data_IF_643646058083
#
_entry.id   IF_643646058083
#
_cell.length_a   1.000
_cell.length_b   1.000
_cell.length_c   1.000
_cell.angle_alpha   90.00
_cell.angle_beta   90.00
_cell.angle_gamma   90.00
#
_symmetry.space_group_name_H-M   'P 1'
#
loop_
_entity.id
_entity.type
_entity.pdbx_description
1 polymer ?
#
# COMPACT_ATOMS: atom_id res chain seq x y z
N UNK A 1 7.49 23.78 -10.67
CA UNK A 1 6.88 22.49 -10.08
C UNK A 1 5.31 23.11 -10.52
N UNK A 2 4.49 22.68 -11.80
CA UNK A 2 2.92 22.83 -11.78
C UNK A 2 2.45 22.41 -11.11
N UNK A 3 1.76 23.75 -10.27
CA UNK A 3 0.63 23.03 -9.21
C UNK A 3 -0.61 22.33 -10.16
N UNK A 4 -0.78 21.22 -9.77
CA UNK A 4 -1.85 20.42 -10.21
C UNK A 4 -2.77 20.88 -9.56
N UNK A 5 -3.42 21.80 -9.95
CA UNK A 5 -5.06 22.44 -9.13
C UNK A 5 -6.11 21.50 -9.67
N UNK A 6 -7.35 22.44 -9.11
CA UNK A 6 -8.44 21.03 -9.43
C UNK A 6 -8.75 20.80 -10.37
N UNK A 7 -8.05 21.20 -11.80
CA UNK A 7 -7.80 20.77 -13.03
C UNK A 7 -7.70 19.19 -12.99
N UNK A 8 -6.50 19.20 -12.39
CA UNK A 8 -6.08 17.62 -12.55
C UNK A 8 -7.05 17.09 -11.42
N UNK A 9 -7.07 17.14 -10.78
CA UNK A 9 -8.62 15.77 -10.01
C UNK A 9 -9.62 16.09 -10.83
N UNK A 10 -10.17 16.79 -11.72
CA UNK A 10 -11.19 16.71 -12.65
C UNK A 10 -11.28 16.05 -13.67
N UNK A 11 -9.40 15.99 -13.99
CA UNK A 11 -9.46 15.05 -15.24
C UNK A 11 -9.08 13.24 -14.77
N UNK A 12 -8.61 13.55 -13.64
CA UNK A 12 -8.86 12.13 -13.33
C UNK A 12 -9.90 11.53 -13.18
N UNK A 13 -11.15 12.23 -12.32
CA UNK A 13 -12.34 12.37 -12.16
C UNK A 13 -13.63 12.13 -13.32
N UNK A 14 -12.86 12.86 -14.49
CA UNK A 14 -13.67 12.98 -15.80
C UNK A 14 -13.06 11.69 -16.44
N UNK A 15 -12.09 11.48 -16.54
CA UNK A 15 -11.67 10.28 -16.74
C UNK A 15 -12.29 8.86 -16.13
N UNK A 16 -12.64 9.29 -14.34
CA UNK A 16 -13.48 8.07 -13.88
C UNK A 16 -14.93 8.42 -14.01
N UNK A 17 -15.40 9.23 -14.48
CA UNK A 17 -16.96 10.03 -14.82
C UNK A 17 -17.70 9.69 -16.56
N UNK A 18 -16.23 9.62 -17.30
CA UNK A 18 -16.60 9.88 -18.84
C UNK A 18 -16.42 7.87 -19.36
N UNK A 19 -17.66 7.43 -20.14
CA UNK A 19 -17.63 6.31 -20.94
C UNK A 19 -16.86 6.86 -22.36
N UNK A 20 -15.84 6.13 -22.98
CA UNK A 20 -15.37 6.48 -24.11
C UNK A 20 -16.36 6.57 -25.48
N UNK A 21 -16.92 8.13 -25.35
CA UNK A 21 -17.61 8.07 -26.90
C UNK A 21 -16.23 8.72 -27.89
N UNK A 22 -16.15 7.49 -29.04
CA UNK A 22 -15.04 8.00 -29.85
C UNK A 22 -13.41 7.61 -29.66
N UNK A 23 -13.53 6.45 -30.29
CA UNK A 23 -12.43 6.37 -31.42
C UNK A 23 -12.85 5.32 -32.29
N UNK A 24 -12.82 5.50 -33.56
CA UNK A 24 -13.28 4.91 -35.25
C UNK A 24 -12.24 4.57 -35.67
N UNK A 25 -11.92 3.37 -36.43
CA UNK A 25 -10.94 2.70 -36.97
C UNK A 25 -10.85 3.75 -38.05
N UNK A 26 -9.59 3.06 -38.50
CA UNK A 26 -8.65 2.96 -39.87
C UNK A 26 -7.20 3.33 -40.01
N UNK A 27 -6.44 2.82 -40.37
CA UNK A 27 -5.68 1.62 -41.61
C UNK A 27 -4.43 1.69 -41.73
N UNK A 28 -4.04 0.85 -42.67
CA UNK A 28 -3.18 0.63 -43.57
C UNK A 28 -1.67 0.58 -42.71
N UNK A 29 -0.94 -0.73 -42.97
CA UNK A 29 0.07 -0.98 -43.90
C UNK A 29 1.06 -0.48 -43.76
N UNK A 30 2.30 -1.26 -44.07
CA UNK A 30 3.64 -1.19 -44.76
C UNK A 30 4.79 0.04 -44.07
N UNK A 31 5.85 -0.47 -43.86
CA UNK A 31 6.89 -1.66 -44.94
C UNK A 31 8.05 -1.73 -44.09
N UNK A 32 9.04 -3.47 -44.41
CA UNK A 32 10.81 -2.74 -44.10
C UNK A 32 11.37 -1.97 -44.20
N UNK A 33 12.56 -2.57 -43.45
CA UNK A 33 13.76 -1.65 -42.94
C UNK A 33 14.93 -1.63 -43.74
N UNK A 34 15.59 -0.41 -43.30
CA UNK A 34 17.41 -0.62 -43.79
C UNK A 34 18.35 -0.78 -42.74
N UNK A 35 19.30 -1.98 -43.26
CA UNK A 35 20.67 -2.39 -42.89
C UNK A 35 21.44 -1.18 -42.61
N UNK A 36 22.85 -0.94 -42.07
CA UNK A 36 23.73 -0.27 -42.04
C UNK A 36 24.82 -0.28 -40.67
N UNK A 37 25.86 -0.93 -40.81
CA UNK A 37 26.39 -1.41 -40.18
C UNK A 37 27.80 0.11 -40.29
N UNK A 38 28.39 0.47 -39.29
CA UNK A 38 29.96 0.50 -39.11
C UNK A 38 30.39 0.73 -37.69
N UNK A 39 31.67 0.51 -37.61
CA UNK A 39 32.27 -0.20 -36.34
C UNK A 39 33.44 1.67 -36.66
N UNK A 40 33.36 2.52 -35.19
CA UNK A 40 34.76 2.37 -34.66
C UNK A 40 34.88 2.81 -33.67
N UNK A 41 35.91 2.01 -33.48
CA UNK A 41 37.09 1.85 -31.75
C UNK A 41 37.54 3.71 -31.77
N UNK A 42 37.38 3.95 -30.54
CA UNK A 42 38.21 4.67 -29.32
C UNK A 42 38.31 5.07 -27.98
N UNK A 43 39.45 4.62 -27.84
CA UNK A 43 39.97 4.78 -26.47
C UNK A 43 40.54 6.28 -26.19
N UNK A 44 40.10 6.73 -25.03
CA UNK A 44 40.63 7.76 -24.23
C UNK A 44 40.58 8.30 -23.10
N UNK A 45 41.58 8.27 -22.41
CA UNK A 45 42.28 8.43 -21.26
C UNK A 45 41.40 9.07 -20.21
N UNK A 46 41.30 8.90 -18.57
CA UNK A 46 41.21 9.87 -17.71
C UNK A 46 41.85 10.94 -17.74
N UNK A 47 41.51 11.81 -16.85
CA UNK A 47 42.33 12.74 -15.89
C UNK A 47 41.72 12.36 -14.31
N UNK A 48 42.58 11.71 -13.66
CA UNK A 48 42.68 12.22 -12.23
C UNK A 48 42.46 13.50 -11.86
N UNK A 49 41.61 14.25 -10.97
CA UNK A 49 41.99 15.28 -10.04
C UNK A 49 41.92 14.42 -7.97
N UNK A 50 43.08 15.31 -7.90
CA UNK A 50 43.67 14.79 -6.44
C UNK A 50 42.94 15.13 -5.67
N UNK A 51 42.68 14.64 -3.93
CA UNK A 51 42.23 15.20 -3.03
C UNK A 51 43.45 16.75 -2.87
N UNK A 52 42.39 17.66 -1.50
CA UNK A 52 42.68 18.62 -0.95
C UNK A 52 42.10 18.12 0.82
N UNK A 53 42.63 17.74 1.56
CA UNK A 53 41.94 17.71 2.86
C UNK A 53 42.37 19.38 3.28
N UNK A 54 40.85 19.64 3.98
CA UNK A 54 41.79 21.64 4.64
C UNK A 54 40.29 21.12 6.45
N UNK A 55 40.62 21.01 7.35
CA UNK A 55 40.21 21.27 8.54
C UNK A 55 39.71 22.42 8.75
N UNK A 56 38.94 23.01 9.91
CA UNK A 56 38.99 23.23 10.63
C UNK A 56 37.64 24.97 10.49
N UNK A 57 37.04 24.85 12.13
CA UNK A 57 36.28 25.72 12.44
C UNK A 57 34.52 25.85 12.83
N UNK A 58 33.91 25.04 13.52
CA UNK A 58 32.52 25.21 14.17
C UNK A 58 32.41 26.57 14.46
N UNK A 59 31.27 26.78 14.33
CA UNK A 59 30.66 27.93 14.98
C UNK A 59 29.10 27.51 15.89
N UNK A 60 29.30 27.85 17.24
CA UNK A 60 28.50 28.22 18.02
C UNK A 60 26.79 27.13 17.77
N UNK A 61 26.66 26.83 19.17
CA UNK A 61 25.10 26.30 19.67
C UNK A 61 23.83 27.39 18.99
N UNK A 62 23.31 26.93 18.74
CA UNK A 62 22.01 28.12 18.85
C UNK A 62 20.79 26.58 19.53
N UNK A 63 20.68 27.30 21.50
CA UNK A 63 20.08 27.29 22.26
C UNK A 63 18.79 26.38 22.24
N UNK A 64 19.20 25.12 23.09
CA UNK A 64 17.88 24.50 24.54
C UNK A 64 16.38 24.88 23.82
N UNK A 65 16.35 23.72 22.84
CA UNK A 65 14.71 24.15 22.36
C UNK A 65 13.71 22.59 23.53
N UNK A 66 13.20 23.25 24.97
CA UNK A 66 12.93 22.64 25.20
C UNK A 66 11.83 21.35 25.24
N UNK A 67 11.63 20.42 25.85
CA UNK A 67 10.66 19.65 25.31
C UNK A 67 9.78 19.74 26.21
N UNK A 68 9.06 20.38 24.90
CA UNK A 68 7.02 20.60 25.13
C UNK A 68 6.46 19.70 24.39
N UNK A 69 5.58 19.19 24.75
CA UNK A 69 4.15 18.71 23.98
C UNK A 69 4.58 16.99 23.88
N UNK A 70 4.61 16.45 24.89
CA UNK A 70 4.06 14.87 24.89
C UNK A 70 3.05 14.71 24.11
N UNK A 71 3.42 13.58 23.43
CA UNK A 71 2.07 13.00 23.11
C UNK A 71 1.52 11.86 23.51
N UNK A 72 0.69 12.46 24.91
CA UNK A 72 -0.56 11.92 25.17
C UNK A 72 -2.01 12.60 24.70
N UNK A 73 -2.85 11.72 25.09
CA UNK A 73 -4.15 11.98 24.54
C UNK A 73 -4.52 11.94 23.49
N UNK A 74 -4.71 10.38 22.73
CA UNK A 74 -5.55 10.20 21.52
C UNK A 74 -5.61 8.30 21.21
N UNK A 75 -4.45 7.42 21.59
CA UNK A 75 -4.42 6.32 20.99
C UNK A 75 -5.46 5.54 21.24
N UNK A 76 -6.77 5.29 21.74
CA UNK A 76 -8.01 4.89 21.92
C UNK A 76 -9.11 5.14 21.02
N UNK A 77 -9.19 6.44 20.54
CA UNK A 77 -10.15 6.99 19.43
C UNK A 77 -10.00 6.90 18.25
N UNK A 78 -8.65 7.28 17.89
CA UNK A 78 -8.50 7.33 16.50
C UNK A 78 -8.73 6.10 15.93
N UNK A 79 -7.71 4.91 16.84
CA UNK A 79 -8.00 3.53 16.21
C UNK A 79 -9.02 3.00 16.14
N UNK A 80 -10.11 3.42 16.96
CA UNK A 80 -11.58 2.81 16.64
C UNK A 80 -12.44 3.28 15.62
N UNK A 81 -12.21 4.40 15.10
CA UNK A 81 -12.50 4.93 14.15
C UNK A 81 -11.85 4.57 12.46
N UNK A 82 -10.80 3.75 12.84
CA UNK A 82 -9.80 3.31 11.70
C UNK A 82 -10.89 1.44 11.51
N UNK A 83 -10.67 1.38 12.71
CA UNK A 83 -11.20 0.03 13.03
C UNK A 83 -12.64 -0.18 12.33
N UNK A 84 -13.79 0.71 13.35
CA UNK A 84 -15.35 0.52 12.57
C UNK A 84 -15.71 0.70 11.13
N UNK A 85 -14.67 2.06 10.80
CA UNK A 85 -14.59 1.91 9.16
C UNK A 85 -14.33 0.88 8.17
N UNK A 86 -13.56 0.24 8.61
CA UNK A 86 -12.72 -0.54 7.80
C UNK A 86 -13.99 -1.68 8.12
N UNK A 87 -13.90 -1.97 9.26
CA UNK A 87 -15.27 -3.32 10.10
C UNK A 87 -16.87 -2.91 8.90
N UNK A 88 -17.10 -1.39 8.55
CA UNK A 88 -18.08 -1.36 7.62
C UNK A 88 -17.83 -1.67 6.30
N UNK A 89 -16.55 -1.08 5.47
CA UNK A 89 -16.34 -1.71 4.18
C UNK A 89 -16.09 -3.13 3.77
N UNK A 90 -15.58 -3.72 5.27
CA UNK A 90 -15.55 -5.03 4.77
C UNK A 90 -16.88 -6.23 4.98
N UNK A 91 -18.30 -5.70 5.58
CA UNK A 91 -19.83 -6.34 5.88
C UNK A 91 -20.04 -6.01 4.31
N UNK A 92 -21.06 -7.01 4.06
CA UNK A 92 -21.62 -6.63 2.79
C UNK A 92 -23.81 -6.41 2.79
N UNK A 93 -23.30 -5.49 3.96
CA UNK A 93 -24.95 -5.05 4.48
C UNK A 93 -25.72 -6.01 4.75
N UNK A 94 -25.29 -7.25 4.74
CA UNK A 94 -25.94 -8.65 5.49
C UNK A 94 -25.62 -9.48 4.40
N UNK A 95 -25.17 -9.10 3.22
CA UNK A 95 -25.37 -10.34 1.89
C UNK A 95 -24.13 -10.67 1.99
N UNK A 96 -23.97 -12.25 1.40
CA UNK A 96 -22.38 -12.49 1.29
C UNK A 96 -21.88 -11.13 -0.04
N UNK A 97 -20.40 -10.57 -0.14
CA UNK A 97 -19.76 -9.50 -1.15
C UNK A 97 -19.40 -10.76 -1.61
N UNK A 98 -20.04 -11.17 -3.09
CA UNK A 98 -18.90 -12.13 -4.19
C UNK A 98 -17.98 -11.05 -5.06
N UNK A 99 -16.27 -11.54 -5.40
CA UNK A 99 -16.18 -10.50 -5.65
C UNK A 99 -16.20 -10.59 -7.09
N UNK A 100 -15.85 -9.81 -8.11
CA UNK A 100 -16.20 -9.21 -9.51
C UNK A 100 -15.08 -8.78 -9.85
N UNK A 101 -13.90 -9.85 -11.15
CA UNK A 101 -13.07 -9.57 -11.49
C UNK A 101 -13.51 -8.11 -12.01
N UNK A 102 -12.19 -6.91 -12.21
CA UNK A 102 -12.72 -5.68 -12.69
C UNK A 102 -12.15 -5.58 -13.82
N UNK A 103 -12.88 -4.94 -14.75
CA UNK A 103 -12.11 -4.54 -16.20
C UNK A 103 -10.85 -3.64 -16.21
N UNK A 104 -10.00 -3.73 -17.57
CA UNK A 104 -9.07 -3.30 -17.32
C UNK A 104 -8.70 -1.71 -16.98
N UNK A 105 -10.10 -0.98 -18.15
CA UNK A 105 -10.66 0.50 -17.62
C UNK A 105 -10.64 0.78 -16.31
N UNK A 106 -11.54 -0.18 -15.33
CA UNK A 106 -12.10 0.00 -14.18
C UNK A 106 -10.43 0.06 -13.18
N UNK A 107 -9.74 -0.74 -13.71
CA UNK A 107 -8.60 -0.73 -12.94
C UNK A 107 -7.61 0.49 -13.06
N UNK A 108 -7.85 0.95 -14.10
CA UNK A 108 -7.14 1.99 -14.73
C UNK A 108 -7.79 3.29 -13.70
N UNK A 109 -9.12 3.62 -13.74
CA UNK A 109 -9.82 4.43 -13.17
C UNK A 109 -9.48 4.13 -12.07
N UNK A 110 -9.64 3.44 -11.11
CA UNK A 110 -9.42 3.65 -10.30
C UNK A 110 -8.05 3.50 -9.37
N UNK A 111 -6.61 3.47 -10.62
CA UNK A 111 -5.31 3.22 -10.23
C UNK A 111 -5.16 5.26 -10.21
N UNK A 112 -5.96 5.74 -11.15
CA UNK A 112 -5.83 7.43 -11.76
C UNK A 112 -6.43 7.82 -10.44
N UNK A 113 -7.40 7.10 -9.48
CA UNK A 113 -7.62 8.36 -8.72
C UNK A 113 -6.76 8.07 -7.55
N UNK A 114 -6.59 6.96 -7.23
CA UNK A 114 -5.54 6.58 -5.79
C UNK A 114 -4.34 7.75 -6.33
N UNK A 115 -3.32 7.47 -7.41
CA UNK A 115 -2.65 8.20 -7.65
C UNK A 115 -3.30 10.16 -7.26
N UNK A 116 -4.64 10.49 -8.15
CA UNK A 116 -4.33 11.68 -7.76
C UNK A 116 -4.49 12.48 -6.17
N UNK A 117 -5.36 11.62 -6.21
CA UNK A 117 -5.64 11.78 -4.36
C UNK A 117 -4.34 11.51 -3.67
N UNK A 118 -3.11 10.97 -3.52
CA UNK A 118 -1.67 10.52 -3.15
C UNK A 118 -0.87 11.87 -3.89
N UNK A 119 -1.27 12.45 -4.81
CA UNK A 119 -0.08 13.43 -5.22
C UNK A 119 -0.42 14.97 -4.49
N UNK A 120 -2.55 14.89 -4.35
CA UNK A 120 -2.96 15.73 -3.83
C UNK A 120 -2.54 15.85 -1.48
N UNK A 121 -2.71 14.60 -1.69
CA UNK A 121 -1.84 14.37 -0.21
C UNK A 121 -0.78 14.39 0.20
N UNK A 122 0.01 14.94 -0.31
CA UNK A 122 1.51 14.35 -0.13
C UNK A 122 1.60 16.11 0.10
N UNK A 123 2.99 15.73 1.00
CA UNK A 123 3.76 17.34 1.59
C UNK A 123 3.22 18.32 2.77
N UNK A 124 3.64 18.98 3.07
CA UNK A 124 3.73 19.83 4.28
C UNK A 124 2.19 20.27 3.83
N UNK A 125 1.67 21.15 2.61
CA UNK A 125 0.85 22.20 2.69
C UNK A 125 -0.67 20.44 1.93
N UNK A 126 -0.64 19.69 2.30
CA UNK A 126 -1.59 19.08 1.77
C UNK A 126 -3.01 19.50 2.90
N UNK A 127 -4.39 19.22 2.56
CA UNK A 127 -5.41 19.76 2.39
C UNK A 127 -5.86 18.62 3.46
N UNK A 128 -7.09 19.69 4.51
CA UNK A 128 -6.82 18.20 5.62
C UNK A 128 -8.28 17.20 4.86
N UNK A 129 -8.32 16.19 5.56
CA UNK A 129 -9.24 14.93 4.37
C UNK A 129 -10.77 15.23 4.13
N UNK A 130 -11.62 16.01 4.84
CA UNK A 130 -12.64 16.58 4.76
C UNK A 130 -12.70 17.43 4.01
N UNK A 131 -11.43 18.89 3.21
CA UNK A 131 -11.55 19.18 2.20
C UNK A 131 -11.62 18.41 0.50
N UNK A 132 -10.26 17.51 0.91
CA UNK A 132 -10.53 16.47 -0.21
C UNK A 132 -11.50 15.55 -0.74
N UNK A 133 -12.25 15.32 0.47
CA UNK A 133 -13.60 14.22 0.60
C UNK A 133 -14.59 15.28 -0.35
N UNK A 134 -15.03 16.29 -0.11
CA UNK A 134 -15.81 17.18 -0.40
C UNK A 134 -15.59 17.78 -1.44
N UNK A 135 -13.90 17.72 -2.00
CA UNK A 135 -13.89 18.46 -3.41
C UNK A 135 -14.10 17.31 -4.15
N UNK A 136 -14.28 16.08 -3.63
CA UNK A 136 -14.12 14.60 -5.04
C UNK A 136 -15.77 14.83 -5.17
N UNK A 137 -16.68 15.10 -3.54
CA UNK A 137 -18.18 14.61 -3.98
C UNK A 137 -18.68 16.11 -4.48
N UNK A 138 -18.21 17.17 -4.91
CA UNK A 138 -18.38 18.29 -5.55
C UNK A 138 -18.10 18.08 -7.45
N UNK A 139 -17.30 16.63 -7.66
CA UNK A 139 -17.46 16.81 -9.01
C UNK A 139 -18.25 15.25 -9.16
N UNK A 140 -18.59 14.57 -7.83
CA UNK A 140 -19.58 13.52 -8.26
C UNK A 140 -21.15 13.53 -8.55
N UNK A 141 -21.70 12.75 -9.14
CA UNK A 141 -23.38 13.23 -9.54
C UNK A 141 -24.23 13.09 -8.52
N UNK A 142 -24.09 12.65 -7.74
CA UNK A 142 -24.87 13.00 -6.49
C UNK A 142 -24.27 13.31 -5.02
N UNK A 143 -24.40 13.45 -4.08
CA UNK A 143 -24.73 13.52 -3.15
C UNK A 143 -25.33 12.57 -1.87
N UNK A 144 -24.80 11.58 -1.55
CA UNK A 144 -25.12 10.55 -0.22
C UNK A 144 -25.89 11.30 1.00
N UNK A 145 -27.37 10.30 0.55
CA UNK A 145 -28.14 10.62 1.72
C UNK A 145 -27.61 10.18 3.30
N UNK A 146 -27.81 11.12 4.34
CA UNK A 146 -27.20 11.25 5.51
C UNK A 146 -26.25 10.88 6.11
N UNK A 147 -25.00 11.41 5.32
CA UNK A 147 -23.62 11.08 5.86
C UNK A 147 -22.52 12.62 5.33
N UNK A 148 -21.95 12.96 6.66
CA UNK A 148 -20.96 13.76 6.72
C UNK A 148 -20.14 13.51 5.79
N UNK A 149 -19.95 14.00 4.22
CA UNK A 149 -18.72 14.19 3.69
C UNK A 149 -18.67 13.57 2.69
N UNK A 150 -18.82 12.58 2.50
CA UNK A 150 -18.84 11.57 0.83
C UNK A 150 -19.03 11.83 -0.15
N UNK A 151 -18.21 11.35 -1.01
CA UNK A 151 -18.62 10.93 -2.60
C UNK A 151 -18.83 9.80 -3.48
N UNK A 152 -20.23 9.61 -3.77
CA UNK A 152 -19.98 8.89 -4.70
C UNK A 152 -19.53 9.28 -6.28
N UNK A 153 -18.88 8.14 -6.75
CA UNK A 153 -18.29 8.18 -8.00
C UNK A 153 -19.09 7.34 -8.95
N UNK A 154 -19.11 7.22 -10.19
CA UNK A 154 -19.79 6.65 -11.34
C UNK A 154 -19.62 4.92 -11.10
N UNK A 155 -18.63 4.71 -10.54
CA UNK A 155 -17.87 3.10 -10.38
C UNK A 155 -18.07 2.75 -9.08
N UNK A 156 -18.91 3.10 -8.41
CA UNK A 156 -19.37 2.58 -6.81
C UNK A 156 -18.68 2.79 -6.02
N UNK A 157 -17.24 3.62 -6.40
CA UNK A 157 -16.47 4.12 -5.76
C UNK A 157 -16.23 5.29 -4.78
N UNK A 158 -16.27 5.17 -3.05
CA UNK A 158 -16.47 6.25 -2.01
C UNK A 158 -15.25 6.91 -1.57
N UNK A 159 -15.25 8.12 -1.67
CA UNK A 159 -13.68 8.91 -0.84
C UNK A 159 -14.45 9.52 0.41
N UNK A 160 -13.94 9.09 1.51
CA UNK A 160 -14.17 9.72 2.22
C UNK A 160 -13.02 10.17 3.61
N UNK A 161 -13.66 11.33 4.52
CA UNK A 161 -12.39 11.80 5.27
C UNK A 161 -13.05 10.43 6.63
N UNK A 162 -11.38 10.35 7.03
CA UNK A 162 -11.91 9.29 8.73
C UNK A 162 -12.45 10.03 9.54
N UNK A 163 -13.62 9.38 10.31
CA UNK A 163 -14.50 10.35 11.48
C UNK A 163 -13.62 10.83 12.52
N UNK A 164 -12.93 12.49 12.69
CA UNK A 164 -11.90 12.96 14.00
C UNK A 164 -10.98 12.84 13.52
N UNK A 165 -10.63 12.72 12.38
CA UNK A 165 -9.26 12.44 11.33
C UNK A 165 -8.76 12.93 10.33
N UNK A 166 -8.36 13.99 10.70
CA UNK A 166 -8.17 15.12 9.24
C UNK A 166 -7.06 15.30 8.32
N UNK A 167 -6.62 13.72 8.92
CA UNK A 167 -4.98 13.19 7.85
C UNK A 167 -5.59 12.54 7.46
N UNK A 168 -6.58 11.58 7.44
CA UNK A 168 -7.23 10.29 6.85
C UNK A 168 -7.95 10.49 5.89
N UNK A 169 -7.84 10.09 4.95
CA UNK A 169 -8.75 9.49 3.79
C UNK A 169 -9.09 8.50 3.44
N UNK A 170 -10.54 8.15 3.52
CA UNK A 170 -10.60 6.67 2.81
C UNK A 170 -11.45 6.30 1.55
N UNK A 171 -10.72 5.39 0.74
CA UNK A 171 -11.19 4.92 -0.79
C UNK A 171 -12.04 3.90 -0.36
N UNK A 172 -12.75 3.27 -0.42
CA UNK A 172 -13.97 2.33 0.17
C UNK A 172 -15.02 1.72 -1.21
N UNK A 173 -15.49 1.13 -1.17
CA UNK A 173 -16.82 0.82 -2.30
C UNK A 173 -18.00 1.21 -1.45
N UNK A 174 -18.89 1.73 -2.20
CA UNK A 174 -20.28 2.32 -1.47
C UNK A 174 -20.81 0.63 -0.87
N UNK A 175 -21.80 1.26 -0.05
CA UNK A 175 -22.35 -0.07 0.69
C UNK A 175 -23.53 -1.11 -0.14
N UNK A 176 -23.81 -0.42 -1.43
CA UNK A 176 -25.12 -1.07 -2.17
C UNK A 176 -23.96 -1.73 -3.37
N UNK A 177 -22.85 -1.42 -3.73
CA UNK A 177 -22.10 -1.29 -4.70
C UNK A 177 -20.30 -2.10 -4.38
N UNK A 178 -20.67 -2.88 -2.97
CA UNK A 178 -19.61 -3.56 -3.13
C UNK A 178 -19.26 -4.99 -3.57
N UNK A 179 -18.00 -5.36 -4.46
CA UNK A 179 -17.84 -6.38 -5.34
C UNK A 179 -16.03 -6.66 -5.05
N UNK A 180 -15.79 -6.27 -4.07
CA UNK A 180 -14.32 -6.66 -3.28
C UNK A 180 -13.20 -6.00 -3.94
N UNK A 181 -13.34 -4.52 -4.12
CA UNK A 181 -12.30 -3.71 -4.71
C UNK A 181 -10.84 -3.38 -3.19
N UNK A 182 -11.04 -3.56 -2.49
CA UNK A 182 -10.35 -3.88 -1.30
C UNK A 182 -10.79 -2.23 -0.34
N UNK A 183 -10.23 -1.96 0.64
CA UNK A 183 -9.84 -0.64 1.19
C UNK A 183 -9.01 -0.02 1.46
N UNK A 184 -8.76 1.37 0.94
CA UNK A 184 -7.72 2.21 0.54
C UNK A 184 -7.63 3.23 2.18
N UNK A 185 -6.74 3.48 2.87
CA UNK A 185 -6.62 4.41 3.85
C UNK A 185 -5.40 5.54 3.10
N UNK A 186 -5.58 6.32 3.26
CA UNK A 186 -3.98 7.46 3.00
C UNK A 186 -4.07 8.47 3.60
N UNK A 187 -2.65 8.77 4.28
CA UNK A 187 -2.33 9.36 5.37
C UNK A 187 -2.00 10.73 4.53
N UNK A 188 -2.72 11.82 4.60
CA UNK A 188 -2.27 13.24 3.99
C UNK A 188 -1.47 14.03 5.04
N UNK A 189 -0.60 14.84 4.04
CA UNK A 189 0.70 15.75 4.92
C UNK A 189 1.94 14.64 5.46
N UNK A 190 2.43 15.03 6.42
CA UNK A 190 4.10 14.28 6.48
C UNK A 190 3.32 12.82 7.05
N UNK A 191 3.86 11.66 6.65
CA UNK A 191 4.05 10.42 6.71
C UNK A 191 5.50 9.41 6.01
N UNK A 192 5.36 8.52 6.74
CA UNK A 192 6.52 7.52 6.29
C UNK A 192 6.34 7.02 4.91
N UNK A 193 7.37 6.70 3.89
CA UNK A 193 7.30 6.75 2.89
C UNK A 193 6.82 4.62 3.13
N UNK A 194 5.78 4.51 3.58
CA UNK A 194 5.49 3.23 3.70
C UNK A 194 4.43 2.51 3.74
N UNK A 195 4.20 1.46 2.87
CA UNK A 195 2.60 0.99 2.67
C UNK A 195 2.58 -0.18 3.34
N UNK A 196 1.35 -0.56 4.28
CA UNK A 196 1.29 -1.36 4.78
C UNK A 196 0.24 -1.93 4.10
N UNK A 197 0.06 -3.24 3.66
CA UNK A 197 -0.67 -4.07 3.46
C UNK A 197 -1.20 -5.41 3.95
N UNK A 198 -2.16 -5.64 3.57
CA UNK A 198 -2.98 -7.45 4.67
C UNK A 198 -3.81 -7.81 3.61
N UNK A 199 -4.03 -8.39 2.85
CA UNK A 199 -4.54 -8.57 1.64
C UNK A 199 -5.17 -10.04 2.00
N UNK A 200 -5.09 -10.91 2.79
CA UNK A 200 -6.14 -11.80 3.50
C UNK A 200 -6.82 -11.47 4.65
N UNK A 201 -7.25 -10.15 4.98
CA UNK A 201 -7.63 -10.09 6.46
C UNK A 201 -8.50 -11.00 6.67
N UNK A 202 -9.22 -11.98 6.19
CA UNK A 202 -10.31 -12.98 6.49
C UNK A 202 -9.56 -14.24 6.87
N UNK A 203 -9.60 -14.30 6.01
CA UNK A 203 -8.17 -16.05 5.70
C UNK A 203 -6.97 -15.99 7.11
N UNK A 204 -6.12 -14.87 6.72
CA UNK A 204 -5.06 -14.55 7.52
C UNK A 204 -5.96 -14.18 9.05
N UNK A 205 -6.50 -14.35 10.29
CA UNK A 205 -7.67 -14.26 11.03
C UNK A 205 -6.37 -13.52 11.91
N UNK A 206 -6.37 -12.29 12.50
CA UNK A 206 -5.49 -11.14 13.38
C UNK A 206 -4.99 -10.63 12.59
N UNK A 207 -4.72 -10.81 11.01
CA UNK A 207 -3.89 -9.51 10.26
C UNK A 207 -4.30 -8.24 10.34
N UNK A 208 -5.41 -8.15 10.55
CA UNK A 208 -6.27 -6.82 10.22
C UNK A 208 -6.15 -5.74 11.21
N UNK A 209 -5.87 -6.43 12.80
CA UNK A 209 -5.57 -5.42 13.61
C UNK A 209 -4.36 -5.34 13.64
N UNK A 210 -3.34 -5.80 13.67
CA UNK A 210 -2.33 -6.00 13.21
C UNK A 210 -1.56 -4.93 12.56
N UNK A 211 -2.58 -4.76 11.27
CA UNK A 211 -1.97 -3.91 10.02
C UNK A 211 -2.73 -2.68 10.49
N UNK A 212 -3.15 -2.00 11.16
CA UNK A 212 -3.97 -1.26 11.80
C UNK A 212 -2.91 -0.32 12.62
N UNK A 213 -2.42 -1.36 13.40
CA UNK A 213 -1.29 -0.90 14.33
C UNK A 213 -0.42 -0.30 13.83
N UNK A 214 0.28 -1.06 12.73
CA UNK A 214 1.90 -1.15 12.17
C UNK A 214 1.43 0.04 11.38
N UNK A 215 0.36 0.51 10.21
CA UNK A 215 0.00 1.43 10.04
C UNK A 215 0.10 3.14 10.71
N UNK A 216 -0.75 2.66 11.48
CA UNK A 216 -0.73 4.00 12.24
C UNK A 216 0.30 4.51 13.55
N UNK A 217 1.65 2.82 14.21
CA UNK A 217 2.61 3.13 14.68
C UNK A 217 3.96 3.65 13.95
N UNK A 218 3.87 3.09 12.73
CA UNK A 218 4.59 3.52 11.78
C UNK A 218 4.16 5.17 11.21
N UNK A 219 3.36 5.53 11.20
CA UNK A 219 3.01 6.13 10.52
C UNK A 219 2.89 6.05 8.81
N UNK A 220 2.62 5.16 8.11
CA UNK A 220 2.72 4.66 7.14
C UNK A 220 2.04 5.83 6.09
N UNK A 221 2.31 5.96 4.77
CA UNK A 221 1.51 6.71 3.94
C UNK A 221 0.22 6.30 3.45
N UNK A 222 0.11 4.73 3.80
CA UNK A 222 -1.23 4.16 3.25
C UNK A 222 -1.09 2.62 3.92
N UNK A 223 -2.70 2.38 3.69
CA UNK A 223 -2.74 0.94 4.18
C UNK A 223 -3.59 0.58 3.55
N UNK A 224 -3.92 -0.99 2.82
CA UNK A 224 -4.13 -1.70 1.62
C UNK A 224 -5.10 -2.75 2.11
N UNK A 225 -6.32 -2.94 2.22
CA UNK A 225 -6.75 -4.09 2.58
C UNK A 225 -7.78 -5.02 1.76
N UNK A 226 -8.15 -6.13 1.71
CA UNK A 226 -9.07 -6.76 0.52
C UNK A 226 -10.80 -6.48 1.84
N UNK A 227 -11.32 -6.29 1.45
CA UNK A 227 -13.16 -6.35 1.96
C UNK A 227 -13.64 -7.40 1.13
N UNK A 228 -13.05 -8.58 0.70
CA UNK A 228 -13.91 -10.02 0.45
C UNK A 228 -12.55 -10.91 0.56
N UNK A 229 -13.26 -12.04 1.00
CA UNK A 229 -12.67 -13.66 1.46
C UNK A 229 -11.50 -14.03 -0.36
N UNK A 230 -10.30 -14.51 0.38
CA UNK A 230 -9.72 -14.54 -0.73
C UNK A 230 -10.19 -15.97 -1.57
N UNK A 231 -11.50 -16.27 -1.28
CA UNK A 231 -11.96 -17.89 -2.68
C UNK A 231 -13.72 -17.02 -2.24
N UNK A 232 -13.65 -15.17 -2.35
CA UNK A 232 -15.20 -15.18 -2.59
C UNK A 232 -15.61 -14.91 -4.41
N UNK A 233 -14.66 -15.89 -5.51
CA UNK A 233 -15.00 -15.82 -6.83
C UNK A 233 -16.52 -16.37 -6.83
N UNK A 234 -16.74 -15.65 -7.75
CA UNK A 234 -17.51 -16.78 -7.90
C UNK A 234 -17.65 -18.32 -8.98
N UNK A 235 -17.68 -19.23 -8.91
CA UNK A 235 -18.02 -20.02 -9.01
C UNK A 235 -16.12 -20.87 -8.90
N UNK A 236 -15.95 -20.84 -8.34
CA UNK A 236 -14.23 -21.25 -7.46
C UNK A 236 -14.58 -21.97 -6.47
N UNK A 237 -14.51 -22.85 -6.12
CA UNK A 237 -14.38 -23.79 -4.96
C UNK A 237 -12.99 -23.85 -4.31
N UNK A 238 -12.72 -23.92 -3.06
CA UNK A 238 -11.63 -23.49 -2.27
C UNK A 238 -10.70 -24.93 -2.93
N UNK A 239 -9.29 -24.69 -3.23
CA UNK A 239 -8.80 -25.76 -3.81
C UNK A 239 -8.39 -26.54 -2.63
N UNK A 240 -8.16 -27.84 -2.87
CA UNK A 240 -7.63 -28.93 -1.95
C UNK A 240 -6.58 -28.70 -0.88
N UNK A 241 -5.90 -28.04 -1.87
CA UNK A 241 -4.12 -27.69 -1.08
C UNK A 241 -4.08 -26.16 -1.26
N UNK A 242 -3.81 -25.93 -0.18
CA UNK A 242 -3.75 -24.00 -0.10
C UNK A 242 -2.73 -23.71 -0.08
N UNK A 243 -1.46 -24.27 -0.97
CA UNK A 243 -0.39 -23.59 -1.76
C UNK A 243 -0.53 -23.32 -3.07
N UNK A 244 -2.11 -24.10 -3.58
CA UNK A 244 -2.04 -23.79 -5.19
C UNK A 244 -3.52 -22.33 -5.57
N UNK A 245 -2.82 -21.08 -4.99
CA UNK A 245 -3.73 -20.28 -5.04
C UNK A 245 -4.27 -20.13 -6.67
N UNK A 246 -5.13 -19.83 -6.72
CA UNK A 246 -6.24 -19.40 -7.77
C UNK A 246 -7.29 -18.99 -7.75
N UNK A 247 -7.87 -18.53 -7.05
CA UNK A 247 -8.86 -17.39 -6.77
C UNK A 247 -8.64 -16.02 -7.34
N UNK A 248 -9.64 -15.27 -8.14
CA UNK A 248 -9.60 -14.30 -8.91
C UNK A 248 -9.61 -12.93 -7.47
N UNK A 249 -9.83 -13.30 -6.29
CA UNK A 249 -10.25 -12.98 -5.40
C UNK A 249 -9.27 -12.97 -4.32
N UNK A 250 -8.32 -13.74 -4.55
CA UNK A 250 -7.33 -14.24 -3.84
C UNK A 250 -6.08 -12.68 -4.94
N UNK A 251 -6.10 -11.68 -3.80
CA UNK A 251 -5.30 -10.23 -4.38
C UNK A 251 -4.30 -10.15 -4.09
N UNK A 252 -3.90 -10.94 -3.70
CA UNK A 252 -2.40 -11.08 -3.95
C UNK A 252 -1.49 -12.24 -4.78
N UNK A 253 -2.27 -12.83 -5.68
CA UNK A 253 -1.77 -13.74 -6.67
C UNK A 253 -2.51 -13.06 -7.85
N UNK A 254 -3.86 -12.04 -7.73
CA UNK A 254 -4.50 -11.62 -8.93
C UNK A 254 -4.02 -10.96 -9.71
N UNK A 255 -3.53 -11.45 -11.16
CA UNK A 255 -2.61 -9.96 -11.98
C UNK A 255 -3.92 -8.55 -12.05
N UNK A 256 -5.32 -9.09 -12.14
CA UNK A 256 -5.80 -7.88 -11.88
C UNK A 256 -6.65 -7.85 -10.80
N UNK A 257 -6.93 -6.29 -10.34
CA UNK A 257 -7.75 -6.20 -8.88
C UNK A 257 -7.25 -5.08 -8.90
N UNK A 258 -7.98 -4.57 -8.27
CA UNK A 258 -7.95 -2.87 -7.78
C UNK A 258 -6.88 -2.61 -7.28
N UNK A 259 -6.79 -3.69 -5.71
CA UNK A 259 -5.89 -3.85 -5.23
C UNK A 259 -4.87 -3.88 -5.47
N UNK A 260 -4.09 -4.39 -6.34
CA UNK A 260 -2.74 -3.93 -7.57
C UNK A 260 -2.97 -3.07 -8.25
N UNK A 261 -4.10 -2.41 -8.89
CA UNK A 261 -3.88 -1.23 -9.31
C UNK A 261 -3.70 0.14 -8.22
N UNK A 262 -3.91 -0.32 -7.16
CA UNK A 262 -3.76 0.87 -5.85
C UNK A 262 -2.08 0.98 -5.97
N UNK A 263 -1.79 -0.41 -5.32
CA UNK A 263 -0.50 -0.76 -5.09
C UNK A 263 0.24 -0.12 -6.34
N UNK A 264 0.30 -0.46 -7.68
CA UNK A 264 0.51 0.56 -8.51
C UNK A 264 1.03 1.89 -8.82
N UNK A 265 -0.29 2.37 -8.38
CA UNK A 265 -0.50 3.71 -8.45
C UNK A 265 0.28 4.43 -6.98
N UNK A 266 0.33 3.97 -6.43
CA UNK A 266 1.09 4.74 -4.92
C UNK A 266 2.58 4.80 -5.54
N UNK A 267 3.27 3.65 -5.66
CA UNK A 267 4.49 3.24 -6.35
C UNK A 267 4.85 4.46 -7.30
N UNK A 268 3.78 4.51 -8.19
CA UNK A 268 4.32 5.09 -9.52
C UNK A 268 4.13 7.24 -8.55
N UNK A 269 3.34 7.19 -7.49
CA UNK A 269 3.45 8.05 -6.94
C UNK A 269 4.98 8.39 -6.18
N UNK A 270 5.09 7.57 -5.45
CA UNK A 270 6.13 7.53 -4.79
C UNK A 270 6.71 6.30 -4.62
N UNK A 271 8.32 6.44 -5.54
CA UNK A 271 8.82 5.43 -6.06
C UNK A 271 9.79 4.37 -5.10
N UNK A 272 9.99 5.62 -4.01
CA UNK A 272 10.75 5.20 -3.10
C UNK A 272 9.74 4.07 -1.78
N UNK A 273 8.65 4.66 -2.03
CA UNK A 273 7.49 3.40 -1.02
C UNK A 273 8.01 2.31 -0.56
N UNK A 274 8.04 1.89 0.92
CA UNK A 274 8.70 0.49 1.19
C UNK A 274 7.78 0.07 1.53
N UNK A 275 6.90 -1.29 0.75
CA UNK A 275 5.66 -2.06 0.90
C UNK A 275 6.06 -3.13 1.99
N UNK A 276 5.23 -3.02 3.23
CA UNK A 276 5.37 -4.04 4.24
C UNK A 276 4.06 -4.79 4.15
N UNK A 277 3.97 -6.01 3.50
CA UNK A 277 3.05 -6.90 3.49
C UNK A 277 2.65 -7.70 4.31
N UNK A 278 1.53 -7.85 5.16
CA UNK A 278 0.85 -8.73 6.58
C UNK A 278 0.55 -9.97 6.03
N UNK A 279 0.96 -11.28 6.33
CA UNK A 279 0.42 -12.44 6.14
C UNK A 279 0.34 -13.64 7.16
N UNK A 280 -0.53 -14.55 7.28
CA UNK A 280 -0.44 -15.52 8.24
C UNK A 280 -0.33 -16.80 7.63
N UNK A 281 0.57 -18.13 8.62
CA UNK A 281 0.24 -19.32 7.93
C UNK A 281 -0.16 -20.14 9.06
N UNK A 282 -0.44 -21.35 9.39
CA UNK A 282 -1.08 -21.93 9.80
C UNK A 282 0.19 -22.51 10.71
N UNK A 283 0.35 -22.66 12.25
CA UNK A 283 1.67 -23.59 12.78
C UNK A 283 2.35 -24.60 12.67
N UNK A 284 1.37 -25.42 12.19
CA UNK A 284 2.12 -26.46 10.97
C UNK A 284 2.36 -26.24 9.72
N UNK A 285 2.76 -25.07 8.87
CA UNK A 285 3.37 -25.28 7.54
C UNK A 285 4.79 -25.00 7.89
N UNK A 286 4.85 -24.29 8.97
CA UNK A 286 6.22 -24.28 9.56
C UNK A 286 6.42 -24.53 11.12
N UNK A 287 6.78 -25.67 11.26
CA UNK A 287 6.78 -25.76 12.43
C UNK A 287 8.07 -25.52 13.58
N UNK A 288 7.75 -24.73 14.68
CA UNK A 288 8.85 -23.99 15.43
C UNK A 288 9.05 -22.74 14.70
N UNK A 289 8.75 -22.40 14.03
CA UNK A 289 8.77 -20.59 13.52
C UNK A 289 7.71 -19.92 13.29
N UNK A 290 7.88 -19.03 14.23
CA UNK A 290 6.62 -17.90 14.50
C UNK A 290 6.53 -16.79 13.55
N UNK A 291 7.53 -16.59 12.75
CA UNK A 291 8.02 -15.24 11.49
C UNK A 291 8.28 -15.68 10.52
N UNK A 292 7.94 -15.50 9.50
CA UNK A 292 8.98 -15.39 8.06
C UNK A 292 8.85 -13.91 7.63
N UNK A 293 10.12 -13.36 7.36
CA UNK A 293 10.22 -12.57 6.79
C UNK A 293 11.29 -12.61 5.45
N UNK A 294 10.37 -12.33 4.42
CA UNK A 294 11.02 -12.26 2.95
C UNK A 294 11.57 -10.89 1.88
N UNK A 295 12.11 -10.38 1.67
CA UNK A 295 12.26 -9.43 0.30
C UNK A 295 11.48 -9.80 -0.83
N UNK A 296 10.64 -11.00 -1.03
CA UNK A 296 10.01 -11.20 -2.25
C UNK A 296 10.78 -11.24 -3.36
N UNK A 297 12.37 -11.72 -3.46
CA UNK A 297 13.35 -10.89 -4.78
C UNK A 297 13.40 -9.63 -4.96
N UNK A 298 12.84 -8.73 -4.11
CA UNK A 298 13.21 -7.47 -4.37
C UNK A 298 14.67 -6.70 -3.73
N UNK A 299 15.15 -5.54 -3.95
CA UNK A 299 16.66 -5.24 -3.23
C UNK A 299 16.62 -4.87 -2.07
N UNK A 300 15.52 -5.01 -1.40
CA UNK A 300 15.69 -5.53 0.14
C UNK A 300 16.33 -5.98 0.99
N UNK A 301 17.49 -5.74 1.91
CA UNK A 301 18.34 -6.42 2.41
C UNK A 301 17.58 -7.75 3.76
N UNK A 302 17.44 -8.62 3.87
CA UNK A 302 16.28 -9.28 4.68
C UNK A 302 17.23 -9.42 5.67
N UNK A 303 18.51 -9.88 6.08
CA UNK A 303 19.52 -10.48 6.90
C UNK A 303 19.10 -9.18 8.19
N UNK A 304 19.38 -8.12 8.01
CA UNK A 304 19.17 -6.63 9.23
C UNK A 304 17.79 -6.52 9.11
N UNK A 305 16.93 -7.06 8.62
CA UNK A 305 15.43 -6.77 9.02
C UNK A 305 14.95 -7.78 9.92
N UNK A 306 15.44 -9.01 9.61
CA UNK A 306 15.40 -10.06 10.47
C UNK A 306 15.94 -10.22 11.97
N UNK A 307 16.90 -9.53 11.71
CA UNK A 307 18.09 -9.48 13.20
C UNK A 307 16.97 -8.69 13.94
N UNK A 308 17.32 -7.15 13.74
CA UNK A 308 16.14 -6.33 14.35
C UNK A 308 14.50 -7.04 14.89
N UNK A 309 13.89 -7.07 14.29
CA UNK A 309 12.74 -8.30 14.49
C UNK A 309 12.95 -9.41 15.59
N UNK A 310 13.57 -10.24 15.40
CA UNK A 310 14.15 -10.47 17.06
C UNK A 310 14.38 -10.44 17.91
N UNK A 311 15.06 -9.16 17.71
CA UNK A 311 15.60 -8.60 19.09
C UNK A 311 13.95 -7.92 20.01
N UNK A 312 13.30 -7.36 18.75
CA UNK A 312 11.87 -7.05 19.74
C UNK A 312 10.98 -7.82 19.74
N UNK A 313 10.87 -9.17 18.79
CA UNK A 313 9.59 -9.88 19.30
C UNK A 313 10.08 -11.13 20.56
N UNK A 314 11.00 -11.07 20.67
CA UNK A 314 12.08 -12.08 21.85
C UNK A 314 10.60 -12.69 22.62
N UNK A 315 10.01 -13.80 22.99
CA UNK A 315 11.08 -15.30 22.61
C UNK A 315 10.67 -15.54 21.39
N UNK A 316 10.35 -15.06 20.18
CA UNK A 316 9.63 -15.65 18.80
C UNK A 316 10.41 -15.69 18.33
N UNK A 317 10.41 -17.02 17.19
CA UNK A 317 11.72 -17.79 16.31
C UNK A 317 11.10 -16.64 15.25
N UNK A 318 12.20 -16.04 15.21
CA UNK A 318 11.71 -15.80 13.14
C UNK A 318 13.11 -16.05 12.50
N UNK A 319 12.59 -16.33 10.65
CA UNK A 319 13.25 -17.05 10.45
C UNK A 319 13.13 -15.96 8.73
N UNK A 320 15.04 -15.86 8.17
CA UNK A 320 14.37 -15.19 6.81
C UNK A 320 14.78 -15.97 6.02
N UNK A 321 13.45 -15.42 5.10
CA UNK A 321 13.40 -16.45 3.62
C UNK A 321 14.30 -15.97 2.61
N UNK A 322 15.21 -16.32 1.58
CA UNK A 322 15.63 -18.01 1.59
C UNK A 322 16.77 -18.68 2.51
N UNK A 323 17.71 -18.03 3.01
CA UNK A 323 18.75 -18.24 3.59
C UNK A 323 18.78 -19.43 5.10
N UNK A 324 17.61 -19.14 5.66
CA UNK A 324 17.04 -19.69 7.16
C UNK A 324 16.00 -20.50 6.84
N UNK A 325 14.62 -20.46 5.80
CA UNK A 325 13.57 -21.10 5.32
C UNK A 325 13.63 -21.15 4.19
N UNK A 326 12.96 -22.05 3.97
CA UNK A 326 12.99 -22.34 2.27
C UNK A 326 11.43 -22.53 1.67
N UNK A 327 10.81 -21.94 2.62
CA UNK A 327 8.91 -21.65 2.27
C UNK A 327 8.42 -20.29 2.91
N UNK A 328 7.24 -19.98 2.36
CA UNK A 328 6.62 -19.00 2.92
C UNK A 328 7.43 -17.64 2.24
N UNK A 329 7.59 -17.48 1.14
CA UNK A 329 9.05 -16.57 1.08
C UNK A 329 8.26 -14.96 -0.11
N UNK A 330 6.89 -15.34 -0.28
CA UNK A 330 5.99 -14.56 -0.76
C UNK A 330 6.11 -14.13 -2.68
N UNK A 331 7.30 -14.91 -3.13
CA UNK A 331 8.03 -15.08 -4.16
C UNK A 331 7.46 -14.86 -5.35
N UNK A 332 5.87 -15.75 -5.52
CA UNK A 332 4.66 -15.61 -6.88
C UNK A 332 3.64 -14.28 -6.56
N UNK A 333 4.14 -13.61 -5.47
CA UNK A 333 3.22 -11.94 -5.00
C UNK A 333 2.76 -11.47 -6.03
N UNK A 334 1.85 -10.80 -6.25
CA UNK A 334 1.88 -9.66 -7.48
C UNK A 334 2.08 -8.09 -7.13
N UNK A 335 1.82 -8.26 -6.15
CA UNK A 335 2.26 -6.91 -5.68
C UNK A 335 4.01 -6.81 -5.62
N UNK A 336 4.34 -7.60 -4.81
CA UNK A 336 5.98 -7.90 -5.12
C UNK A 336 6.74 -8.06 -6.36
N UNK A 337 5.73 -8.68 -7.40
CA UNK A 337 6.19 -8.81 -8.70
C UNK A 337 6.21 -7.10 -9.46
N UNK A 338 5.29 -6.30 -9.14
CA UNK A 338 5.21 -4.73 -9.05
C UNK A 338 6.08 -4.42 -8.82
N UNK A 339 6.75 -4.38 -7.69
CA UNK A 339 7.00 -3.96 -6.84
C UNK A 339 8.82 -3.91 -7.34
N UNK A 340 9.53 -5.30 -7.58
CA UNK A 340 10.54 -5.83 -8.61
C UNK A 340 10.88 -5.09 -9.88
N UNK A 341 9.55 -5.15 -10.45
CA UNK A 341 9.61 -4.09 -11.70
C UNK A 341 10.21 -2.79 -11.65
N UNK A 342 9.88 -2.13 -10.90
CA UNK A 342 9.64 -0.72 -10.36
C UNK A 342 11.18 -0.24 -9.69
N UNK A 343 11.86 -1.30 -8.80
CA UNK A 343 13.02 -1.41 -8.06
C UNK A 343 12.40 -0.98 -6.58
N UNK A 344 11.25 -0.78 -6.32
CA UNK A 344 10.78 -0.58 -4.90
C UNK A 344 11.28 -1.43 -3.57
N UNK A 345 11.59 -1.63 -2.53
CA UNK A 345 11.79 -2.59 -1.25
C UNK A 345 10.08 -3.15 -1.50
N UNK A 346 10.04 -4.59 -0.82
CA UNK A 346 9.42 -5.08 -0.47
C UNK A 346 10.10 -5.57 0.84
N UNK A 347 8.92 -5.87 1.67
CA UNK A 347 8.91 -6.82 2.98
C UNK A 347 8.11 -7.75 3.36
N UNK A 348 8.00 -9.03 2.68
CA UNK A 348 6.64 -9.66 2.77
C UNK A 348 6.95 -10.20 4.77
N UNK A 349 6.31 -10.72 5.13
CA UNK A 349 5.80 -11.11 6.64
C UNK A 349 4.81 -11.63 6.80
N UNK A 350 5.13 -13.34 6.73
CA UNK A 350 4.35 -14.62 7.28
C UNK A 350 4.42 -14.67 8.87
N UNK A 351 3.30 -14.97 9.26
CA UNK A 351 2.96 -14.58 11.18
C UNK A 351 2.29 -16.22 11.27
N UNK A 352 2.76 -17.00 12.24
CA UNK A 352 2.18 -18.08 12.65
C UNK A 352 0.81 -17.42 13.67
N UNK A 353 -0.11 -18.40 13.46
CA UNK A 353 -1.57 -18.30 14.07
C UNK A 353 -0.82 -17.63 15.61
N UNK A 354 -0.22 -18.56 16.41
CA UNK A 354 0.28 -18.46 17.59
C UNK A 354 0.57 -16.77 18.16
N UNK A 355 1.51 -16.50 16.85
CA UNK A 355 2.56 -15.09 16.99
C UNK A 355 1.14 -13.98 16.53
N UNK A 356 -0.10 -14.86 15.68
CA UNK A 356 -0.85 -13.03 15.31
C UNK A 356 -1.92 -13.13 16.53
N UNK A 357 -2.76 -14.06 17.31
CA UNK A 357 -3.15 -13.70 18.44
C UNK A 357 -2.32 -13.31 19.77
N UNK A 358 -1.16 -12.82 19.90
CA UNK A 358 -0.13 -12.57 20.50
C UNK A 358 -0.48 -10.80 20.07
N UNK A 359 -0.08 -10.98 18.88
CA UNK A 359 0.21 -8.97 18.45
C UNK A 359 -1.00 -8.61 18.30
N UNK A 360 -2.20 -9.51 17.76
CA UNK A 360 -3.63 -8.54 18.18
C UNK A 360 -3.84 -7.79 19.59
N UNK A 361 -3.50 -8.46 20.23
CA UNK A 361 -3.13 -8.11 21.79
C UNK A 361 -2.62 -6.90 22.05
N UNK A 362 -1.43 -7.08 21.56
CA UNK A 362 -0.31 -6.34 22.22
C UNK A 362 1.01 -6.00 20.56
N UNK A 363 0.45 -5.40 19.75
CA UNK A 363 1.50 -4.93 18.65
C UNK A 363 2.37 -4.26 18.46
N UNK A 364 2.78 -3.47 20.35
CA UNK A 364 3.81 -2.68 19.95
C UNK A 364 5.33 -3.43 19.96
N UNK A 365 5.70 -4.51 20.10
CA UNK A 365 6.80 -5.70 19.58
C UNK A 365 7.05 -5.63 18.20
N UNK A 366 6.06 -5.47 17.32
CA UNK A 366 5.95 -5.41 15.89
C UNK A 366 6.07 -4.40 15.23
N UNK A 367 5.25 -3.23 15.98
CA UNK A 367 5.74 -1.67 15.60
C UNK A 367 6.92 -1.17 15.69
N UNK A 368 7.72 -1.33 16.78
CA UNK A 368 8.97 -0.58 17.53
C UNK A 368 10.04 -1.73 16.68
N UNK A 369 9.81 -2.97 16.30
CA UNK A 369 10.32 -3.41 15.31
C UNK A 369 10.54 -3.18 13.93
N UNK A 370 9.47 -3.11 13.69
CA UNK A 370 9.54 -2.30 12.01
C UNK A 370 10.10 -0.99 11.78
N UNK A 371 9.66 -0.29 12.48
CA UNK A 371 10.32 1.24 13.05
C UNK A 371 11.70 1.12 12.71
N UNK A 372 12.58 0.72 14.11
CA UNK A 372 13.83 0.33 13.50
C UNK A 372 14.24 -0.53 13.18
N UNK A 373 14.09 -1.00 12.03
CA UNK A 373 14.28 -1.90 10.88
C UNK A 373 14.01 -1.38 9.61
N UNK A 374 13.25 -0.84 9.23
CA UNK A 374 12.78 0.11 8.07
C UNK A 374 13.38 1.67 8.27
N UNK A 375 13.88 1.66 6.82
CA UNK A 375 14.52 3.61 6.59
C UNK A 375 13.55 4.43 6.99
N UNK A 376 14.01 5.31 7.28
CA UNK A 376 12.95 6.62 8.00
C UNK A 376 12.07 7.16 6.71
N UNK A 377 12.78 7.06 5.63
CA UNK A 377 12.67 7.76 4.80
C UNK A 377 13.01 9.21 4.67
N UNK A 378 13.63 10.02 4.15
CA UNK A 378 14.12 11.65 3.66
C UNK A 378 12.98 12.03 3.56
N UNK A 379 12.20 13.06 4.07
CA UNK A 379 11.11 13.57 3.76
C UNK A 379 11.93 14.73 2.97
N UNK A 380 11.51 14.83 1.67
CA UNK A 380 12.55 15.77 0.59
C UNK A 380 11.58 17.80 1.25
#
# INVERSE_FOLDING_TARGET
MARLGLAGLCAALVIAAGGCQHCGASGGTGATPPTGSEAASGAGAAPTLSAASAASAAPADPASVSPGEEADVSNGRGRSAIEELLKEARRGGGREVAFVVPGEDEVKRHAALVAALARRGMGAQAPAAEVLAREVAGVGEKPLPGGEGGALLGNGIEVRAVAGRHDLLAIVEAPDRRRGAGAILLRLGPARPVLVEAPHTFYDGGTLPIAIAAFEGLRARALLINTVHRYASIGHKAPADEEMGGSDSDVAHAPSSHFLGAHEALLEVEPQLLTVQLHGFKDASAPGVDMVVSASRTKLKIGPVAEVLRTHLAPAVVRAFPDEIDRLGGTTNAQAAVSRRRGAPFLHVEMSRALRDRLEKEASPLVEGLRACLPEGRAP
#
